data_IF_425049058144
#
_entry.id   IF_425049058144
#
_cell.length_a   1.000
_cell.length_b   1.000
_cell.length_c   1.000
_cell.angle_alpha   90.00
_cell.angle_beta   90.00
_cell.angle_gamma   90.00
#
_symmetry.space_group_name_H-M   'P 1'
#
loop_
_entity.id
_entity.type
_entity.pdbx_description
1 polymer ?
#
# COMPACT_ATOMS: atom_id res chain seq x y z
N UNK A 1 -56.08 12.66 -0.65
CA UNK A 1 -54.89 13.89 -0.58
C UNK A 1 -53.54 12.63 -1.08
N UNK A 2 -53.62 12.86 -2.19
CA UNK A 2 -51.42 11.73 -2.47
C UNK A 2 -50.70 12.33 -2.08
N UNK A 3 -49.89 12.11 -0.84
CA UNK A 3 -48.92 12.60 0.09
C UNK A 3 -47.57 11.94 -0.68
N UNK A 4 -47.16 13.01 -1.93
CA UNK A 4 -46.08 12.56 -2.90
C UNK A 4 -44.61 12.50 -1.81
N UNK A 5 -44.44 11.38 -1.39
CA UNK A 5 -43.32 11.31 -0.20
C UNK A 5 -42.29 11.15 -1.43
N UNK A 6 -41.47 11.94 -1.23
CA UNK A 6 -40.22 12.19 -2.15
C UNK A 6 -39.04 11.45 -1.18
N UNK A 7 -38.78 10.16 -2.17
CA UNK A 7 -37.69 8.69 -1.90
C UNK A 7 -36.53 9.32 -1.94
N UNK A 8 -36.12 10.34 -2.53
CA UNK A 8 -34.89 10.51 -3.09
C UNK A 8 -34.37 11.28 -1.48
N UNK A 9 -35.14 12.34 -1.46
CA UNK A 9 -35.05 12.97 -0.36
C UNK A 9 -35.05 11.85 1.34
N UNK A 10 -35.84 11.33 1.20
CA UNK A 10 -35.94 10.59 2.35
C UNK A 10 -34.81 9.58 2.44
N UNK A 11 -34.40 8.68 1.12
CA UNK A 11 -32.75 7.98 1.22
C UNK A 11 -31.55 8.83 1.81
N UNK A 12 -31.63 10.43 1.39
CA UNK A 12 -30.75 10.85 2.01
C UNK A 12 -30.43 11.37 3.12
N UNK A 13 -31.64 11.94 4.07
CA UNK A 13 -31.89 12.04 4.97
C UNK A 13 -31.75 10.46 5.86
N UNK A 14 -31.80 9.77 5.68
CA UNK A 14 -31.83 8.40 6.15
C UNK A 14 -30.04 7.97 5.99
N UNK A 15 -29.56 7.93 4.87
CA UNK A 15 -27.73 8.45 4.96
C UNK A 15 -27.72 9.03 5.42
N UNK A 16 -27.62 10.57 5.97
CA UNK A 16 -27.00 11.53 6.75
C UNK A 16 -26.63 11.33 7.85
N UNK A 17 -28.81 10.55 8.54
CA UNK A 17 -28.62 10.73 10.10
C UNK A 17 -28.09 8.95 10.38
N UNK A 18 -27.73 7.97 9.31
CA UNK A 18 -26.85 6.70 9.78
C UNK A 18 -25.64 7.88 9.74
N UNK A 19 -24.84 8.63 8.87
CA UNK A 19 -23.25 8.98 9.09
C UNK A 19 -22.79 9.92 10.36
N UNK A 20 -23.88 10.73 10.94
CA UNK A 20 -23.75 11.30 11.94
C UNK A 20 -23.92 10.30 13.59
N UNK A 21 -24.85 9.42 12.89
CA UNK A 21 -24.86 8.65 14.10
C UNK A 21 -23.92 7.26 14.24
N UNK A 22 -22.83 6.85 13.61
CA UNK A 22 -21.91 5.91 13.38
C UNK A 22 -20.77 7.34 13.87
N UNK A 23 -20.02 7.85 13.35
CA UNK A 23 -19.15 8.44 13.67
C UNK A 23 -19.12 9.43 15.21
N UNK A 24 -20.58 9.70 15.55
CA UNK A 24 -21.02 9.72 17.16
C UNK A 24 -20.06 8.50 17.71
N UNK A 25 -20.62 7.67 17.33
CA UNK A 25 -20.63 6.15 18.23
C UNK A 25 -19.29 5.77 17.98
N UNK A 26 -18.47 5.78 16.97
CA UNK A 26 -17.25 5.38 16.44
C UNK A 26 -16.04 6.71 17.85
N UNK A 27 -16.63 8.06 17.47
CA UNK A 27 -15.80 8.87 18.74
C UNK A 27 -16.13 8.59 19.83
N UNK A 28 -17.26 8.21 20.53
CA UNK A 28 -17.29 7.74 21.88
C UNK A 28 -16.48 6.53 22.19
N UNK A 29 -16.23 5.67 21.43
CA UNK A 29 -15.38 4.17 21.21
C UNK A 29 -13.95 4.74 21.47
N UNK A 30 -13.30 5.35 20.42
CA UNK A 30 -12.15 6.08 20.84
C UNK A 30 -11.78 7.16 21.41
N UNK A 31 -12.79 7.67 22.35
CA UNK A 31 -12.38 8.50 23.37
C UNK A 31 -12.49 7.72 24.38
N UNK A 32 -13.34 6.71 25.05
CA UNK A 32 -13.09 5.68 25.64
C UNK A 32 -11.96 4.59 26.03
N UNK A 33 -11.08 4.66 24.80
CA UNK A 33 -9.90 3.68 24.87
C UNK A 33 -8.84 4.55 24.61
N UNK A 34 -9.07 6.38 24.95
CA UNK A 34 -8.25 6.89 24.77
C UNK A 34 -6.44 6.97 25.13
N UNK A 35 -6.68 6.56 26.61
CA UNK A 35 -5.82 6.67 27.33
C UNK A 35 -4.47 5.32 27.16
N UNK A 36 -5.41 4.42 26.96
CA UNK A 36 -4.77 2.87 26.56
C UNK A 36 -4.09 2.98 25.14
N UNK A 37 -4.39 3.36 24.35
CA UNK A 37 -3.77 3.96 23.14
C UNK A 37 -2.67 4.87 23.03
N UNK A 38 -2.78 5.95 24.19
CA UNK A 38 -1.91 7.03 24.77
C UNK A 38 -0.64 5.98 24.81
N UNK A 39 -1.08 5.42 26.11
CA UNK A 39 0.25 4.19 26.88
C UNK A 39 0.75 3.12 25.41
N UNK A 40 0.38 2.88 24.72
CA UNK A 40 0.29 2.06 23.50
C UNK A 40 1.45 2.37 22.17
N UNK A 41 1.31 3.98 22.15
CA UNK A 41 1.82 4.64 20.79
C UNK A 41 3.53 4.40 21.17
N UNK A 42 4.12 3.80 22.60
CA UNK A 42 5.55 4.18 22.64
C UNK A 42 6.32 2.57 22.39
N UNK A 43 4.91 1.17 21.80
CA UNK A 43 5.27 0.15 21.45
C UNK A 43 5.88 0.36 19.85
N UNK A 44 6.69 -0.59 19.49
CA UNK A 44 7.27 -0.81 18.30
C UNK A 44 6.58 -1.19 17.19
N UNK A 45 5.36 -2.10 17.49
CA UNK A 45 3.98 -2.34 16.03
C UNK A 45 3.13 -0.61 16.36
N UNK A 46 2.78 -0.25 17.02
CA UNK A 46 2.21 0.79 17.11
C UNK A 46 2.77 2.12 16.45
N UNK A 47 4.32 2.08 16.38
CA UNK A 47 4.96 3.29 16.27
C UNK A 47 4.74 3.21 14.29
N UNK A 48 5.24 1.58 14.30
CA UNK A 48 4.81 1.39 12.52
C UNK A 48 3.73 1.64 11.83
N UNK A 49 2.48 1.16 12.92
CA UNK A 49 1.63 2.00 12.52
C UNK A 49 1.72 3.27 12.03
N UNK A 50 1.94 4.18 12.98
CA UNK A 50 1.87 5.58 12.77
C UNK A 50 2.70 6.11 11.29
N UNK A 51 3.81 5.58 11.89
CA UNK A 51 4.66 6.04 10.50
C UNK A 51 4.33 5.56 9.33
N UNK A 52 3.24 4.96 9.06
CA UNK A 52 2.86 4.90 7.53
C UNK A 52 1.57 5.30 7.90
N UNK A 53 0.90 6.04 8.63
CA UNK A 53 -0.54 6.10 8.74
C UNK A 53 -1.20 7.36 7.36
N UNK A 54 -0.24 7.91 7.05
CA UNK A 54 -0.30 8.92 6.14
C UNK A 54 0.56 8.85 5.21
N UNK A 55 1.33 7.97 4.91
CA UNK A 55 2.25 7.70 4.00
C UNK A 55 1.70 7.56 2.12
N UNK A 56 0.63 7.56 1.66
CA UNK A 56 0.40 7.94 1.00
C UNK A 56 0.25 9.57 0.14
N UNK A 57 0.17 10.52 1.61
CA UNK A 57 -0.01 11.70 0.80
C UNK A 57 1.31 12.66 0.23
N UNK A 58 2.21 12.15 0.49
CA UNK A 58 3.63 12.01 -0.23
C UNK A 58 2.92 12.05 -2.06
N UNK A 59 2.72 11.00 -2.43
CA UNK A 59 2.09 10.96 -3.98
C UNK A 59 0.71 11.99 -4.66
N UNK A 60 0.61 12.83 -3.30
CA UNK A 60 -0.48 13.97 -3.80
C UNK A 60 -0.36 15.09 -4.99
N UNK A 61 1.18 15.28 -4.81
CA UNK A 61 1.79 16.48 -5.02
C UNK A 61 1.63 16.42 -6.85
N UNK A 62 1.01 17.51 -7.08
CA UNK A 62 0.52 17.93 -8.55
C UNK A 62 1.80 17.75 -9.39
N UNK A 63 2.76 18.29 -9.08
CA UNK A 63 4.42 18.08 -9.92
C UNK A 63 5.21 16.69 -9.70
N UNK A 64 4.76 16.20 -8.33
CA UNK A 64 5.87 14.82 -8.73
C UNK A 64 4.92 14.17 -9.12
N UNK A 65 3.66 13.99 -9.51
CA UNK A 65 2.72 13.22 -10.92
C UNK A 65 3.13 13.95 -12.00
N UNK A 66 3.28 14.73 -12.43
CA UNK A 66 3.32 15.52 -13.67
C UNK A 66 4.96 14.62 -14.05
N UNK A 67 5.83 14.72 -13.20
CA UNK A 67 7.12 14.02 -13.40
C UNK A 67 7.02 12.39 -13.26
N UNK A 68 6.47 11.80 -12.70
CA UNK A 68 5.72 10.53 -13.18
C UNK A 68 5.94 10.00 -14.59
N UNK A 69 4.73 11.08 -15.21
CA UNK A 69 3.95 10.68 -16.06
C UNK A 69 5.00 10.85 -17.04
N UNK A 70 6.00 12.07 -17.30
CA UNK A 70 7.01 12.15 -18.32
C UNK A 70 8.18 11.30 -18.39
N UNK A 71 8.62 10.18 -16.62
CA UNK A 71 9.38 9.55 -16.57
C UNK A 71 8.91 7.80 -17.54
N UNK A 72 7.54 7.54 -17.53
CA UNK A 72 7.22 6.59 -18.13
C UNK A 72 7.12 6.68 -19.58
N UNK A 73 7.15 5.24 -20.64
CA UNK A 73 6.77 5.26 -21.60
C UNK A 73 5.45 5.35 -21.42
N UNK A 74 4.29 6.41 -21.52
CA UNK A 74 2.99 6.15 -21.64
C UNK A 74 2.58 5.55 -22.62
N UNK A 75 2.93 5.53 -24.11
CA UNK A 75 3.12 5.46 -25.95
C UNK A 75 2.86 3.44 -25.39
N UNK A 76 3.80 3.26 -24.81
CA UNK A 76 4.33 1.44 -24.83
C UNK A 76 2.88 0.58 -23.58
N UNK A 77 2.59 1.48 -22.67
CA UNK A 77 1.79 1.48 -21.85
C UNK A 77 0.36 1.09 -22.13
N UNK A 78 0.34 1.84 -23.00
CA UNK A 78 -1.23 2.12 -23.47
C UNK A 78 -1.74 1.12 -25.07
N UNK A 79 -0.61 1.35 -25.85
CA UNK A 79 -0.46 0.49 -26.86
C UNK A 79 -1.06 -0.94 -26.01
N UNK A 80 -0.35 -1.75 -24.90
CA UNK A 80 -0.32 -3.05 -24.73
C UNK A 80 -1.94 -2.90 -23.74
N UNK A 81 -2.19 -2.04 -23.27
CA UNK A 81 -3.56 -1.81 -22.48
C UNK A 81 -4.48 -1.83 -23.85
N UNK A 82 -4.85 -1.29 -24.52
CA UNK A 82 -5.46 -1.07 -25.90
C UNK A 82 -5.72 -2.81 -26.91
N UNK A 83 -4.77 -3.56 -26.85
CA UNK A 83 -4.50 -4.80 -27.08
C UNK A 83 -5.04 -5.88 -25.71
N UNK A 84 -5.53 -5.39 -24.66
CA UNK A 84 -5.90 -6.64 -23.84
C UNK A 84 -7.78 -6.10 -24.18
N UNK A 85 -7.42 -4.50 -24.12
CA UNK A 85 -8.93 -3.98 -24.20
C UNK A 85 -9.96 -4.91 -25.78
N UNK A 86 -9.03 -5.10 -26.08
CA UNK A 86 -9.30 -5.48 -27.93
C UNK A 86 -9.57 -7.00 -27.54
N UNK A 87 -8.78 -8.03 -26.64
CA UNK A 87 -8.91 -9.71 -26.76
C UNK A 87 -9.56 -9.70 -25.40
N UNK A 88 -10.42 -8.81 -24.37
CA UNK A 88 -11.09 -9.07 -23.41
C UNK A 88 -11.62 -10.77 -23.37
N UNK A 89 -10.37 -11.18 -22.41
CA UNK A 89 -10.10 -12.18 -21.85
C UNK A 89 -10.62 -12.42 -20.81
N UNK A 90 -10.71 -11.36 -19.89
CA UNK A 90 -11.90 -11.42 -18.45
C UNK A 90 -12.48 -10.26 -18.68
N UNK A 91 -13.94 -10.59 -18.84
CA UNK A 91 -15.11 -9.93 -18.73
C UNK A 91 -15.39 -8.63 -17.84
N UNK A 92 -15.13 -9.36 -16.52
CA UNK A 92 -14.87 -8.78 -15.38
C UNK A 92 -14.17 -7.55 -14.82
N UNK A 93 -13.10 -7.62 -15.73
CA UNK A 93 -12.07 -6.36 -16.02
C UNK A 93 -12.31 -4.92 -16.58
N UNK A 94 -12.02 -3.84 -16.28
CA UNK A 94 -12.70 -3.28 -16.73
C UNK A 94 -11.20 -2.34 -17.21
N UNK A 95 -11.74 -1.09 -17.98
CA UNK A 95 -10.22 0.02 -18.17
C UNK A 95 -9.10 -0.38 -17.79
N UNK A 96 -9.67 0.73 -16.35
CA UNK A 96 -8.29 0.83 -15.10
C UNK A 96 -6.90 -0.37 -14.90
N UNK A 97 -7.93 -1.56 -14.76
CA UNK A 97 -7.61 -2.91 -14.24
C UNK A 97 -6.43 -3.34 -15.13
N UNK A 98 -6.54 -2.69 -17.01
CA UNK A 98 -5.61 -3.36 -17.76
C UNK A 98 -4.52 -2.43 -17.77
N UNK A 99 -4.98 -0.92 -17.39
CA UNK A 99 -3.61 -0.58 -17.12
C UNK A 99 -2.84 -0.49 -15.71
N UNK A 100 -3.73 -1.44 -14.70
CA UNK A 100 -2.58 -1.53 -13.56
C UNK A 100 -1.98 -3.12 -14.02
N UNK A 101 -2.48 -3.67 -14.70
CA UNK A 101 -1.85 -4.68 -15.18
C UNK A 101 -0.24 -4.48 -16.29
N UNK A 102 -0.91 -3.63 -16.96
CA UNK A 102 0.20 -3.32 -17.69
C UNK A 102 1.64 -2.71 -17.06
N UNK A 103 1.00 -1.23 -16.45
CA UNK A 103 1.83 -0.91 -15.38
C UNK A 103 2.72 -1.65 -14.40
N UNK A 104 2.15 -2.95 -14.11
CA UNK A 104 3.13 -3.94 -13.24
C UNK A 104 3.71 -4.79 -14.25
N UNK A 105 3.76 -5.05 -15.30
CA UNK A 105 4.61 -5.73 -16.05
C UNK A 105 5.70 -4.91 -17.10
N UNK A 106 5.31 -3.90 -17.32
CA UNK A 106 6.11 -2.50 -17.55
C UNK A 106 7.33 -2.20 -16.38
N UNK A 107 6.82 -2.08 -15.26
CA UNK A 107 7.43 -1.47 -14.06
C UNK A 107 8.73 -2.55 -14.04
N UNK A 108 8.03 -3.88 -13.70
CA UNK A 108 9.00 -4.69 -13.56
C UNK A 108 10.22 -5.04 -14.76
N UNK A 109 9.78 -5.31 -15.96
CA UNK A 109 10.49 -5.78 -16.89
C UNK A 109 11.14 -4.69 -17.79
N UNK A 110 10.94 -3.31 -17.97
CA UNK A 110 11.39 -2.45 -18.47
C UNK A 110 12.01 -1.15 -17.36
N UNK A 111 11.42 -0.72 -16.26
CA UNK A 111 11.60 0.76 -15.98
C UNK A 111 11.70 -0.08 -14.77
N UNK A 112 11.77 -0.60 -13.73
CA UNK A 112 13.06 -0.31 -12.31
C UNK A 112 13.44 -1.50 -12.28
N UNK A 113 14.87 -1.26 -11.45
CA UNK A 113 15.92 -2.11 -11.04
C UNK A 113 16.27 -3.02 -9.97
N UNK A 114 16.12 -4.24 -9.76
CA UNK A 114 16.48 -4.86 -8.08
C UNK A 114 17.74 -4.58 -8.23
N UNK A 115 18.52 -4.46 -6.85
CA UNK A 115 19.78 -4.49 -6.26
C UNK A 115 19.81 -5.17 -5.21
N UNK A 116 20.30 -6.60 -5.30
CA UNK A 116 20.47 -7.50 -4.01
C UNK A 116 21.91 -6.30 -3.58
N UNK A 117 22.66 -6.18 -4.30
CA UNK A 117 24.12 -5.82 -3.45
C UNK A 117 24.16 -4.46 -4.65
N UNK A 118 25.30 -3.64 -4.12
CA UNK A 118 25.17 -2.54 -5.47
C UNK A 118 26.64 -2.90 -6.49
N UNK A 119 26.67 -2.32 -7.66
CA UNK A 119 27.80 -2.77 -8.47
C UNK A 119 28.82 -1.99 -8.41
N UNK A 120 29.98 -2.86 -8.46
CA UNK A 120 31.29 -2.22 -8.37
C UNK A 120 31.70 -1.38 -9.57
N UNK A 121 32.34 -0.81 -9.77
CA UNK A 121 33.23 0.07 -11.14
C UNK A 121 34.00 -0.93 -11.55
N UNK A 122 34.63 -1.73 -10.99
CA UNK A 122 35.49 -3.15 -11.31
C UNK A 122 34.50 -4.25 -12.23
N UNK A 123 33.36 -3.90 -12.25
CA UNK A 123 32.77 -5.41 -12.38
C UNK A 123 32.61 -6.35 -11.57
N UNK A 124 32.77 -6.40 -10.58
CA UNK A 124 32.88 -7.70 -9.66
C UNK A 124 31.53 -7.39 -8.98
N UNK A 125 30.99 -8.44 -8.68
CA UNK A 125 29.11 -8.63 -7.87
C UNK A 125 29.72 -9.31 -6.53
N UNK A 126 31.20 -9.16 -6.10
CA UNK A 126 31.59 -9.61 -4.98
C UNK A 126 31.59 -8.68 -3.91
N UNK A 127 30.93 -7.96 -3.39
CA UNK A 127 30.73 -7.20 -2.39
C UNK A 127 30.31 -7.42 -1.71
N UNK A 128 30.38 -7.03 0.10
CA UNK A 128 29.86 -7.01 1.14
C UNK A 128 29.23 -5.81 1.74
N UNK A 129 28.67 -5.73 2.54
CA UNK A 129 28.47 -4.60 3.72
C UNK A 129 29.25 -4.34 4.60
N UNK A 130 30.05 -3.21 4.81
CA UNK A 130 31.34 -3.03 5.56
C UNK A 130 30.84 -2.05 6.71
N UNK A 131 29.28 -1.62 6.65
CA UNK A 131 29.02 0.09 7.53
C UNK A 131 27.63 0.20 6.78
N UNK A 132 27.57 1.50 7.90
CA UNK A 132 26.66 2.21 7.72
C UNK A 132 26.34 3.79 7.48
N UNK A 133 26.40 4.74 7.17
CA UNK A 133 26.57 6.02 7.33
C UNK A 133 25.24 6.98 7.19
N UNK A 134 24.85 7.65 7.68
CA UNK A 134 23.93 8.67 7.80
C UNK A 134 24.29 9.69 7.06
N UNK A 135 22.94 10.25 6.35
CA UNK A 135 22.71 11.36 5.57
C UNK A 135 23.10 12.76 6.31
N UNK A 136 23.41 13.50 5.71
CA UNK A 136 23.61 14.99 5.68
C UNK A 136 21.91 15.30 6.10
N UNK A 137 21.97 15.57 7.67
CA UNK A 137 20.53 15.73 7.83
C UNK A 137 20.14 17.54 7.42
N UNK A 138 21.20 18.61 6.92
CA UNK A 138 20.92 20.29 6.68
C UNK A 138 20.26 20.05 5.36
N UNK A 139 20.72 18.53 4.42
CA UNK A 139 20.73 18.68 2.90
C UNK A 139 20.28 17.77 2.52
N UNK A 140 18.87 17.37 2.75
CA UNK A 140 18.38 15.34 2.42
C UNK A 140 17.76 15.79 1.35
N UNK A 141 17.70 16.11 0.32
CA UNK A 141 16.49 16.58 -0.87
C UNK A 141 15.76 14.82 -1.30
N UNK A 142 17.00 14.12 -1.48
CA UNK A 142 16.19 12.28 -1.69
C UNK A 142 15.77 12.04 -0.30
N UNK A 143 15.45 12.57 0.67
CA UNK A 143 15.05 12.19 1.67
C UNK A 143 15.98 10.45 1.91
N UNK A 144 16.73 10.42 2.17
CA UNK A 144 17.62 9.03 1.94
C UNK A 144 16.93 8.86 3.97
N UNK A 145 17.44 7.75 4.22
CA UNK A 145 17.27 6.94 5.76
C UNK A 145 18.70 6.63 6.07
N UNK A 146 19.23 6.17 4.98
CA UNK A 146 20.06 5.65 5.39
C UNK A 146 21.18 5.41 3.95
N UNK A 147 22.62 5.35 4.21
CA UNK A 147 23.50 5.14 3.47
C UNK A 147 24.06 3.74 3.54
N UNK A 148 24.24 2.81 2.90
CA UNK A 148 24.69 1.37 3.18
C UNK A 148 26.33 1.38 2.87
N UNK A 149 27.05 1.50 3.19
CA UNK A 149 28.32 1.21 2.63
C UNK A 149 28.72 -0.29 2.26
N UNK A 150 29.07 -0.34 1.11
CA UNK A 150 29.96 -1.68 0.67
C UNK A 150 31.21 -1.34 0.33
N UNK A 151 31.53 -2.71 0.31
CA UNK A 151 33.29 -3.06 -0.05
C UNK A 151 33.22 -3.88 -0.83
N UNK A 152 34.00 -3.96 -2.19
CA UNK A 152 34.34 -4.83 -2.82
C UNK A 152 35.16 -5.46 -2.70
N UNK A 153 35.56 -6.90 -2.74
CA UNK A 153 35.92 -7.75 -2.17
C UNK A 153 37.31 -8.16 -3.43
N UNK A 154 37.67 -7.66 -4.47
CA UNK A 154 38.31 -7.71 -5.46
C UNK A 154 39.39 -6.99 -5.53
N UNK A 155 38.55 -5.32 -5.55
CA UNK A 155 39.45 -3.86 -5.75
C UNK A 155 39.06 -3.30 -4.49
N UNK A 156 38.61 -3.55 -3.64
CA UNK A 156 38.46 -2.96 -2.19
C UNK A 156 37.91 -1.68 -2.24
N UNK A 157 37.38 -1.35 -3.16
CA UNK A 157 36.35 0.00 -3.27
C UNK A 157 35.10 0.13 -2.44
N UNK A 158 35.02 1.33 -1.86
CA UNK A 158 33.78 1.41 -1.30
C UNK A 158 32.57 2.01 -2.08
N UNK A 159 31.68 1.53 -1.85
CA UNK A 159 30.03 1.81 -2.83
C UNK A 159 29.71 2.00 -1.67
N UNK A 160 28.56 3.40 -1.98
CA UNK A 160 27.76 4.01 -1.05
C UNK A 160 26.05 3.56 -1.64
N UNK A 161 25.40 2.68 -1.30
CA UNK A 161 24.47 2.58 -1.75
C UNK A 161 23.35 3.74 -0.82
N UNK A 162 22.31 4.58 -1.43
CA UNK A 162 21.71 5.57 -0.30
C UNK A 162 19.93 4.57 -0.60
N UNK A 163 19.53 4.69 0.67
CA UNK A 163 18.10 4.24 0.60
C UNK A 163 17.51 5.00 1.26
N UNK A 164 16.89 5.80 -0.81
CA UNK A 164 16.17 7.05 -1.01
C UNK A 164 14.34 6.86 -0.42
N UNK A 165 14.14 7.61 -0.03
CA UNK A 165 12.76 8.00 0.03
C UNK A 165 11.74 8.74 -0.62
N UNK A 166 12.54 9.69 -1.55
CA UNK A 166 11.91 10.89 -1.90
C UNK A 166 11.74 9.67 -3.16
N UNK A 167 10.41 9.94 -3.65
CA UNK A 167 9.55 8.50 -5.58
C UNK A 167 9.85 9.37 -6.30
N UNK A 168 10.08 10.80 -6.28
CA UNK A 168 10.25 11.54 -7.69
C UNK A 168 12.11 11.27 -7.91
N UNK A 169 13.41 10.77 -6.80
CA UNK A 169 14.25 10.58 -7.22
C UNK A 169 14.60 9.05 -7.28
N UNK A 170 13.80 8.64 -7.10
CA UNK A 170 13.44 6.97 -7.61
C UNK A 170 13.06 6.92 -9.53
N UNK A 171 12.52 7.76 -9.63
CA UNK A 171 12.38 7.93 -10.93
C UNK A 171 13.26 8.06 -12.09
N UNK A 172 14.22 8.74 -11.13
CA UNK A 172 15.64 8.91 -12.33
C UNK A 172 16.38 7.63 -11.92
N UNK A 173 17.05 7.37 -10.70
CA UNK A 173 17.61 6.50 -10.09
C UNK A 173 17.01 4.86 -10.40
N UNK A 174 16.00 4.29 -10.73
CA UNK A 174 14.90 3.16 -11.24
C UNK A 174 15.69 1.87 -10.54
N UNK A 175 16.08 2.17 -9.36
CA UNK A 175 16.57 0.81 -8.84
C UNK A 175 16.52 1.00 -7.46
N UNK A 176 16.09 -0.26 -7.12
CA UNK A 176 16.23 -0.15 -5.51
C UNK A 176 15.65 -1.92 -4.74
N UNK A 177 15.23 -1.55 -3.80
CA UNK A 177 14.44 -3.46 -2.68
C UNK A 177 13.02 -2.73 -2.98
N UNK A 178 12.38 -3.55 -2.40
CA UNK A 178 10.71 -3.69 -2.23
C UNK A 178 10.26 -2.45 -1.49
N UNK A 179 11.26 -1.83 -0.62
CA UNK A 179 10.73 -0.55 -0.21
C UNK A 179 10.68 0.76 -1.00
N UNK A 180 11.64 0.82 -1.74
CA UNK A 180 11.84 1.70 -3.64
C UNK A 180 11.05 1.61 -4.40
N UNK A 181 11.02 0.01 -4.59
CA UNK A 181 10.09 -0.84 -5.76
C UNK A 181 8.63 -0.01 -5.16
N UNK A 182 8.17 -0.50 -4.18
CA UNK A 182 6.65 -0.08 -3.74
C UNK A 182 6.73 1.45 -3.34
N UNK A 183 7.77 2.32 -3.40
CA UNK A 183 7.30 4.02 -3.26
C UNK A 183 7.42 4.48 -4.67
N UNK A 184 8.36 3.99 -5.21
CA UNK A 184 8.17 4.82 -6.84
C UNK A 184 7.04 4.21 -7.49
N UNK A 185 6.72 2.98 -7.81
CA UNK A 185 5.44 2.34 -8.45
C UNK A 185 4.42 2.99 -7.75
N UNK A 186 3.77 3.73 -6.73
CA UNK A 186 2.56 3.99 -6.17
C UNK A 186 2.75 5.75 -6.40
N UNK A 187 3.73 5.99 -6.84
CA UNK A 187 3.78 7.86 -7.20
C UNK A 187 3.05 7.33 -8.73
N UNK A 188 3.68 6.42 -9.37
CA UNK A 188 3.37 6.03 -11.12
C UNK A 188 1.89 5.92 -11.38
N UNK A 189 1.63 5.14 -10.09
CA UNK A 189 0.07 4.46 -10.42
C UNK A 189 -0.57 5.30 -10.18
N UNK A 190 -0.55 6.60 -8.98
CA UNK A 190 -1.23 7.13 -8.68
C UNK A 190 -1.27 8.11 -9.42
N UNK A 191 -0.42 8.59 -10.43
CA UNK A 191 -0.44 9.67 -11.44
C UNK A 191 -1.31 8.64 -12.90
N UNK A 192 -1.48 7.51 -13.02
CA UNK A 192 -2.02 6.98 -14.29
C UNK A 192 -3.84 6.80 -14.14
N UNK A 193 -4.04 6.58 -12.44
CA UNK A 193 -5.45 6.31 -12.07
C UNK A 193 -6.01 7.80 -12.01
N UNK A 194 -4.92 8.27 -11.69
CA UNK A 194 -5.65 10.48 -12.02
C UNK A 194 -6.63 10.58 -10.47
N UNK A 195 -7.98 10.63 -10.93
CA UNK A 195 -9.13 10.43 -10.50
C UNK A 195 -9.41 9.42 -9.41
N UNK A 196 -9.39 8.98 -8.26
CA UNK A 196 -9.80 7.93 -7.18
C UNK A 196 -8.45 7.38 -6.58
N UNK A 197 -7.32 8.40 -5.99
CA UNK A 197 -6.61 8.15 -5.10
C UNK A 197 -6.97 7.40 -3.92
N UNK A 198 -7.81 7.25 -3.61
CA UNK A 198 -8.70 6.73 -2.52
C UNK A 198 -8.94 4.97 -2.97
N UNK A 199 -8.42 4.65 -3.73
CA UNK A 199 -8.66 3.33 -4.68
C UNK A 199 -7.11 2.87 -4.37
N UNK A 200 -5.70 3.43 -4.00
CA UNK A 200 -4.86 3.29 -3.80
C UNK A 200 -4.52 2.59 -2.35
N UNK A 201 -4.00 1.95 -1.74
CA UNK A 201 -3.50 1.38 -0.76
C UNK A 201 -2.41 1.11 -0.55
N UNK A 202 -1.28 1.45 0.51
CA UNK A 202 0.01 0.76 0.78
C UNK A 202 -0.20 -0.15 2.03
N UNK A 203 0.64 -1.45 1.60
CA UNK A 203 0.57 -2.32 2.75
C UNK A 203 1.74 -2.90 3.38
N UNK A 204 1.74 -3.07 4.38
CA UNK A 204 2.73 -3.21 5.44
C UNK A 204 2.63 -4.65 6.23
N UNK A 205 3.99 -5.74 5.90
CA UNK A 205 3.62 -6.57 6.75
C UNK A 205 5.20 -6.43 7.73
N UNK A 206 4.92 -6.74 8.97
CA UNK A 206 5.98 -6.89 10.30
C UNK A 206 6.92 -7.28 9.82
N UNK A 207 7.17 -8.04 8.99
CA UNK A 207 8.84 -8.85 8.44
C UNK A 207 9.16 -8.94 7.32
N UNK A 208 8.87 -7.09 7.16
CA UNK A 208 10.16 -6.65 6.61
C UNK A 208 9.79 -6.85 4.77
N UNK A 209 8.42 -7.00 4.97
CA UNK A 209 7.96 -6.24 3.15
C UNK A 209 7.14 -5.91 2.65
N UNK A 210 6.51 -4.91 1.88
CA UNK A 210 5.52 -4.17 1.41
C UNK A 210 5.31 -4.50 -0.08
N UNK A 211 3.92 -4.18 -0.52
CA UNK A 211 3.18 -4.30 -1.50
C UNK A 211 2.08 -3.37 -1.19
N UNK A 212 1.04 -3.37 -2.53
CA UNK A 212 0.27 -2.09 -2.46
C UNK A 212 -1.69 -2.88 -2.88
N UNK A 213 -2.36 -2.11 -2.53
CA UNK A 213 -3.35 -2.96 -3.33
C UNK A 213 -4.27 -1.71 -3.83
N UNK A 214 -4.80 -1.90 -5.37
CA UNK A 214 -5.79 -0.97 -5.94
C UNK A 214 -7.51 -1.84 -5.40
N UNK A 215 -8.16 -0.69 -5.73
CA UNK A 215 -9.48 -0.96 -5.43
C UNK A 215 -9.75 -1.18 -6.89
N UNK A 216 -10.32 -2.13 -7.61
CA UNK A 216 -10.87 -2.84 -8.90
C UNK A 216 -12.73 -2.67 -8.68
N UNK A 217 -12.79 -0.96 -9.83
CA UNK A 217 -14.08 -1.46 -10.33
C UNK A 217 -14.44 -1.96 -10.94
N UNK A 218 -13.74 -3.16 -11.64
CA UNK A 218 -14.99 -3.85 -12.65
C UNK A 218 -14.80 -5.30 -11.67
N UNK A 219 -13.60 -5.45 -10.53
CA UNK A 219 -14.06 -6.95 -10.06
C UNK A 219 -15.08 -6.27 -8.15
N UNK A 220 -15.07 -4.86 -8.26
CA UNK A 220 -15.62 -4.63 -6.89
C UNK A 220 -15.21 -5.49 -5.69
N UNK A 221 -13.90 -5.03 -5.47
CA UNK A 221 -12.88 -5.34 -4.40
C UNK A 221 -10.98 -5.14 -4.21
N UNK A 222 -11.03 -4.67 -2.92
CA UNK A 222 -9.45 -4.41 -3.17
C UNK A 222 -8.14 -5.73 -3.84
N UNK A 223 -7.53 -5.87 -4.88
CA UNK A 223 -6.96 -6.76 -5.61
C UNK A 223 -5.41 -6.58 -4.73
N UNK A 224 -4.40 -7.24 -4.57
CA UNK A 224 -3.42 -7.83 -4.26
C UNK A 224 -2.18 -7.15 -5.45
N UNK A 225 -1.70 -6.02 -5.27
CA UNK A 225 -0.33 -5.81 -6.22
C UNK A 225 0.95 -5.93 -5.66
N UNK A 226 1.65 -6.91 -6.28
CA UNK A 226 2.96 -6.77 -5.75
C UNK A 226 4.23 -5.78 -7.30
N UNK A 227 4.55 -4.99 -7.18
CA UNK A 227 5.48 -4.29 -8.17
C UNK A 227 6.94 -5.40 -8.25
N UNK A 228 7.15 -5.74 -7.32
CA UNK A 228 8.49 -6.39 -7.12
C UNK A 228 8.77 -7.94 -8.10
N UNK A 229 7.57 -8.05 -7.75
CA UNK A 229 7.02 -9.87 -8.05
C UNK A 229 6.24 -9.45 -9.78
N UNK A 230 5.57 -8.52 -10.41
CA UNK A 230 4.82 -8.52 -11.14
C UNK A 230 3.21 -8.86 -11.48
N UNK A 231 3.00 -8.74 -10.21
CA UNK A 231 1.80 -10.02 -10.10
C UNK A 231 0.36 -8.75 -9.61
N UNK A 232 -0.33 -9.42 -9.98
CA UNK A 232 -1.72 -8.88 -10.33
C UNK A 232 -2.48 -10.13 -9.42
N UNK A 233 -3.39 -9.35 -8.57
CA UNK A 233 -4.46 -10.60 -7.61
C UNK A 233 -4.26 -11.93 -6.96
N UNK A 234 -2.74 -12.01 -6.08
CA UNK A 234 -2.22 -13.42 -5.90
C UNK A 234 -2.18 -12.88 -4.34
N UNK A 235 -3.08 -12.93 -3.22
CA UNK A 235 -2.81 -12.61 -1.87
C UNK A 235 -2.25 -14.08 -1.44
N UNK A 236 -1.90 -15.08 -1.98
CA UNK A 236 -1.47 -16.10 -1.30
C UNK A 236 -0.04 -16.35 -1.82
N UNK A 237 0.67 -15.13 -2.66
CA UNK A 237 1.89 -15.18 -3.12
C UNK A 237 2.98 -15.55 -1.62
N UNK A 238 2.47 -15.20 -0.72
CA UNK A 238 3.85 -14.72 0.47
C UNK A 238 3.46 -15.86 1.00
N UNK A 239 2.34 -16.29 1.58
CA UNK A 239 2.70 -17.65 2.78
C UNK A 239 2.80 -18.88 1.29
N UNK A 240 2.16 -19.29 0.92
CA UNK A 240 2.35 -20.37 -0.17
C UNK A 240 3.20 -20.49 -0.80
N UNK A 241 3.32 -19.42 -1.95
CA UNK A 241 4.34 -19.80 -2.84
C UNK A 241 5.93 -19.31 -2.39
N UNK A 242 5.97 -18.59 -1.30
CA UNK A 242 7.57 -18.27 -0.60
C UNK A 242 7.57 -19.07 0.55
N UNK A 243 6.72 -19.42 0.92
CA UNK A 243 6.41 -20.06 2.24
C UNK A 243 6.21 -19.53 3.37
N UNK A 244 6.47 -18.11 3.26
CA UNK A 244 6.87 -17.06 4.36
C UNK A 244 5.79 -17.15 5.72
N UNK A 245 6.58 -16.79 6.94
CA UNK A 245 5.45 -16.79 8.49
C UNK A 245 5.18 -15.09 8.70
N UNK A 246 3.79 -15.56 8.80
CA UNK A 246 3.59 -13.49 8.92
C UNK A 246 2.78 -13.25 9.91
N UNK A 247 3.19 -11.99 11.05
CA UNK A 247 2.26 -11.92 11.99
C UNK A 247 1.47 -10.91 11.52
N UNK A 248 1.50 -9.53 11.54
CA UNK A 248 0.25 -8.57 10.48
C UNK A 248 1.19 -8.39 9.43
N UNK A 249 -0.46 -8.09 8.96
CA UNK A 249 -0.31 -7.27 6.97
C UNK A 249 -1.41 -6.06 7.64
N UNK A 250 -0.74 -5.18 7.78
CA UNK A 250 -1.61 -3.10 7.71
C UNK A 250 -1.81 -2.86 6.52
N UNK A 251 -3.10 -2.93 5.96
CA UNK A 251 -2.96 -1.45 4.87
C UNK A 251 -3.72 -0.62 5.22
N UNK A 252 -3.20 0.73 4.54
CA UNK A 252 -3.21 1.97 4.89
C UNK A 252 -3.41 2.63 3.39
N UNK A 253 -4.78 3.42 3.33
CA UNK A 253 -5.38 3.97 2.45
C UNK A 253 -5.90 5.32 2.88
N UNK A 254 -5.97 6.37 2.15
CA UNK A 254 -6.41 7.84 2.65
C UNK A 254 -7.32 8.03 3.87
N UNK A 255 -8.50 6.75 3.94
CA UNK A 255 -9.47 7.33 4.47
C UNK A 255 -9.81 6.27 5.52
N UNK A 256 -8.63 4.62 5.87
CA UNK A 256 -8.67 4.31 6.59
C UNK A 256 -7.33 3.25 6.81
N UNK A 257 -6.98 2.38 8.11
CA UNK A 257 -6.20 1.82 8.74
C UNK A 257 -7.02 0.38 8.59
N UNK A 258 -6.07 -0.77 7.91
CA UNK A 258 -7.12 -2.05 7.93
C UNK A 258 -6.16 -3.28 8.54
N UNK A 259 -6.52 -3.98 9.47
CA UNK A 259 -5.76 -5.30 9.48
C UNK A 259 -5.87 -6.38 8.23
N UNK A 260 -4.95 -7.03 7.50
CA UNK A 260 -5.37 -7.51 6.36
C UNK A 260 -4.66 -8.88 6.64
N UNK A 261 -4.28 -9.02 7.88
CA UNK A 261 -3.59 -10.19 8.01
C UNK A 261 -4.38 -11.69 7.29
N UNK A 262 -5.72 -11.97 7.94
CA UNK A 262 -6.42 -12.69 7.31
C UNK A 262 -6.77 -12.37 6.12
N UNK A 263 -6.61 -11.55 5.28
CA UNK A 263 -6.36 -12.33 3.70
C UNK A 263 -5.05 -12.38 3.12
N UNK A 264 -3.78 -12.39 3.73
CA UNK A 264 -2.80 -12.63 3.21
C UNK A 264 -1.77 -13.97 4.17
N UNK A 265 -2.48 -14.15 5.36
CA UNK A 265 -2.07 -15.15 6.07
C UNK A 265 -2.77 -16.00 6.03
N UNK A 266 -2.10 -16.88 5.85
CA UNK A 266 -2.88 -18.36 6.14
C UNK A 266 -2.64 -19.11 7.77
N UNK A 267 -3.79 -20.07 7.90
CA UNK A 267 -3.61 -20.17 9.11
C UNK A 267 -2.34 -21.59 9.97
N UNK A 268 -1.46 -22.17 8.81
CA UNK A 268 -0.74 -22.96 9.26
C UNK A 268 0.96 -21.82 9.12
N UNK A 269 0.68 -20.76 8.27
CA UNK A 269 2.14 -19.35 8.01
C UNK A 269 1.58 -18.11 9.72
N UNK A 270 0.41 -18.11 9.86
CA UNK A 270 0.54 -17.70 11.05
C UNK A 270 1.38 -17.45 12.51
N UNK A 271 2.13 -16.05 12.17
CA UNK A 271 2.99 -15.82 13.19
C UNK A 271 1.90 -15.64 14.33
N UNK A 272 1.87 -16.06 15.81
CA UNK A 272 1.24 -15.65 16.83
C UNK A 272 1.12 -13.84 16.93
N UNK A 273 0.18 -13.64 16.87
CA UNK A 273 0.03 -12.22 17.25
C UNK A 273 0.75 -11.44 18.48
N UNK A 274 -0.19 -12.52 19.32
CA UNK A 274 0.56 -11.39 20.50
C UNK A 274 1.87 -11.71 21.24
N UNK A 275 2.48 -12.70 20.50
CA UNK A 275 4.11 -12.41 20.57
C UNK A 275 4.77 -11.12 20.03
N UNK A 276 3.96 -10.55 18.97
CA UNK A 276 4.21 -9.11 18.46
C UNK A 276 3.96 -7.95 19.11
N UNK A 277 2.37 -8.22 19.38
CA UNK A 277 1.65 -6.71 20.01
C UNK A 277 0.47 -7.58 20.57
N UNK A 278 -0.32 -6.78 21.58
CA UNK A 278 -1.64 -6.95 22.22
C UNK A 278 -2.29 -6.97 21.20
N UNK A 279 -3.43 -7.93 20.52
CA UNK A 279 -3.90 -7.86 19.41
C UNK A 279 -5.07 -6.59 19.55
N UNK A 280 -5.81 -6.79 20.85
CA UNK A 280 -6.83 -5.63 21.45
C UNK A 280 -6.37 -4.12 21.54
N UNK A 281 -4.66 -4.06 22.21
CA UNK A 281 -4.41 -2.51 21.53
C UNK A 281 -4.07 -2.21 19.83
N UNK A 282 -3.54 -3.19 19.36
CA UNK A 282 -3.33 -3.18 17.69
C UNK A 282 -5.38 -2.19 17.44
N UNK A 283 -6.08 -3.41 18.08
CA UNK A 283 -7.69 -2.94 16.82
C UNK A 283 -7.97 -1.30 17.49
N UNK A 284 -8.10 -1.22 18.83
CA UNK A 284 -7.80 -0.14 19.37
C UNK A 284 -7.01 1.49 18.88
N UNK A 285 -6.25 1.08 18.50
CA UNK A 285 -5.18 1.87 17.40
C UNK A 285 -5.50 1.99 15.95
N UNK A 286 -5.98 1.12 15.58
CA UNK A 286 -6.49 1.18 14.48
C UNK A 286 -7.68 1.96 14.31
N UNK A 287 -8.78 1.66 15.08
CA UNK A 287 -9.99 2.10 15.64
C UNK A 287 -10.19 3.53 15.51
N UNK A 288 -9.05 4.26 16.68
CA UNK A 288 -8.95 5.46 17.29
C UNK A 288 -8.23 5.87 15.69
N UNK A 289 -7.53 5.58 14.95
CA UNK A 289 -6.95 6.18 13.71
C UNK A 289 -8.08 6.85 12.45
N UNK A 290 -8.71 5.67 12.54
CA UNK A 290 -9.80 5.53 11.60
C UNK A 290 -10.95 6.13 12.00
N UNK A 291 -11.24 6.55 13.03
CA UNK A 291 -12.22 7.89 14.01
C UNK A 291 -11.30 9.34 13.31
N UNK A 292 -10.31 9.46 13.78
CA UNK A 292 -9.36 10.73 12.98
C UNK A 292 -9.45 11.22 11.72
N UNK A 293 -9.09 9.91 10.71
CA UNK A 293 -9.49 10.06 9.05
C UNK A 293 -11.09 10.23 8.89
N UNK A 294 -11.79 9.52 9.22
CA UNK A 294 -13.18 9.81 9.18
C UNK A 294 -13.68 11.66 9.85
N UNK A 295 -12.75 11.81 10.73
CA UNK A 295 -13.25 13.35 10.80
C UNK A 295 -12.40 14.44 10.16
N UNK A 296 -11.30 14.19 9.74
CA UNK A 296 -10.27 15.30 8.68
C UNK A 296 -11.27 14.80 7.36
N UNK A 297 -11.71 13.70 6.95
CA UNK A 297 -12.37 14.14 5.69
C UNK A 297 -13.56 14.55 5.99
N UNK A 298 -14.48 14.58 7.05
CA UNK A 298 -15.70 15.74 7.02
C UNK A 298 -15.28 17.09 7.59
N UNK A 299 -14.29 17.44 8.01
CA UNK A 299 -13.79 18.01 7.97
C UNK A 299 -13.45 18.99 6.59
N UNK A 300 -12.40 18.42 5.87
CA UNK A 300 -12.19 18.77 4.68
C UNK A 300 -13.63 19.06 3.71
N UNK A 301 -14.23 18.07 3.57
CA UNK A 301 -15.37 17.60 3.13
C UNK A 301 -16.02 19.26 3.35
N UNK A 302 -16.38 19.78 4.25
CA UNK A 302 -17.12 20.94 4.38
C UNK A 302 -16.72 22.15 3.95
N UNK A 303 -15.16 22.25 3.56
CA UNK A 303 -14.35 23.24 3.04
C UNK A 303 -14.83 23.58 1.38
N UNK A 304 -15.13 22.58 0.70
CA UNK A 304 -15.54 22.09 -0.11
C UNK A 304 -16.94 22.43 -0.42
N UNK A 305 -17.83 21.07 0.15
CA UNK A 305 -19.35 21.13 0.03
C UNK A 305 -20.54 21.33 1.01
N UNK A 306 -21.56 21.87 0.70
CA UNK A 306 -22.62 22.33 1.83
C UNK A 306 -22.28 21.16 3.24
N UNK A 307 -23.24 21.36 4.45
CA UNK A 307 -23.17 20.60 5.30
C UNK A 307 -23.78 19.05 4.81
N UNK A 308 -25.00 18.92 4.59
CA UNK A 308 -25.49 17.83 3.86
C UNK A 308 -24.46 17.27 2.67
N UNK A 309 -24.03 17.68 1.77
CA UNK A 309 -23.25 17.13 1.27
C UNK A 309 -21.93 16.47 1.82
N UNK A 310 -21.78 17.37 2.55
CA UNK A 310 -20.49 16.51 3.36
C UNK A 310 -20.77 15.05 4.48
N UNK A 311 -21.67 15.14 4.58
CA UNK A 311 -22.10 13.83 5.43
C UNK A 311 -22.68 12.84 4.38
N UNK A 312 -23.04 13.06 3.57
CA UNK A 312 -23.23 12.41 2.57
C UNK A 312 -21.55 11.59 1.81
N UNK A 313 -21.30 12.16 1.52
CA UNK A 313 -19.56 11.72 1.25
C UNK A 313 -18.69 11.26 2.19
N UNK A 314 -19.27 11.27 3.38
CA UNK A 314 -18.34 10.71 4.71
C UNK A 314 -19.14 9.05 4.22
N UNK A 315 -20.60 8.85 4.45
CA UNK A 315 -21.13 7.68 4.12
C UNK A 315 -20.43 7.41 3.20
N UNK A 316 -20.43 7.63 1.72
CA UNK A 316 -20.35 6.98 0.59
C UNK A 316 -18.88 6.73 0.35
N UNK A 317 -17.66 7.91 0.96
CA UNK A 317 -16.56 7.28 0.64
C UNK A 317 -15.67 7.13 1.59
N UNK A 318 -16.21 6.80 3.50
CA UNK A 318 -15.32 6.22 4.19
C UNK A 318 -15.99 5.18 4.38
N UNK A 319 -17.52 5.45 5.03
CA UNK A 319 -17.91 3.96 5.31
C UNK A 319 -18.82 3.21 4.68
N UNK A 320 -19.19 3.28 3.42
CA UNK A 320 -19.86 2.58 2.72
C UNK A 320 -18.53 1.22 2.01
N UNK A 321 -17.41 1.80 1.73
CA UNK A 321 -15.92 1.25 1.58
C UNK A 321 -15.36 0.27 2.93
N UNK A 322 -15.34 0.82 3.92
CA UNK A 322 -14.90 -0.01 5.54
C UNK A 322 -15.74 -0.94 5.70
N UNK A 323 -17.51 -0.56 5.43
CA UNK A 323 -18.18 -1.67 5.96
C UNK A 323 -18.17 -2.84 4.83
N UNK A 324 -17.86 -2.82 3.72
CA UNK A 324 -17.92 -3.78 2.78
C UNK A 324 -16.52 -4.34 2.98
N UNK A 325 -15.50 -4.19 2.67
CA UNK A 325 -14.17 -4.30 3.23
C UNK A 325 -14.52 -5.46 4.71
N UNK A 326 -14.82 -4.84 5.47
CA UNK A 326 -14.84 -5.26 7.21
C UNK A 326 -16.04 -6.89 7.20
N UNK A 327 -17.10 -6.56 6.08
CA UNK A 327 -18.02 -8.12 5.55
C UNK A 327 -17.18 -9.02 5.07
N UNK A 328 -16.18 -8.85 4.08
CA UNK A 328 -15.64 -9.53 2.93
C UNK A 328 -14.02 -10.12 3.56
N UNK A 329 -13.61 -9.47 4.71
CA UNK A 329 -13.10 -10.07 5.82
C UNK A 329 -13.65 -10.95 6.80
N UNK A 330 -14.86 -11.13 6.65
CA UNK A 330 -15.58 -12.03 7.72
C UNK A 330 -15.82 -13.65 6.99
N UNK A 331 -16.07 -12.88 5.31
CA UNK A 331 -16.37 -14.30 4.47
C UNK A 331 -14.44 -14.88 4.26
N UNK A 332 -14.90 -16.45 4.65
CA UNK A 332 -13.75 -16.86 3.99
C UNK A 332 -13.82 -16.96 2.42
N UNK A 333 -13.55 -15.91 1.18
CA UNK A 333 -13.58 -15.92 0.56
C UNK A 333 -12.23 -17.13 -0.22
N UNK A 334 -12.52 -17.92 -1.27
CA UNK A 334 -11.48 -18.50 -1.96
C UNK A 334 -10.49 -17.50 -2.08
N UNK A 335 -9.18 -18.02 -1.48
CA UNK A 335 -8.05 -17.24 -1.99
C UNK A 335 -7.44 -17.44 -3.59
N UNK A 336 -7.50 -16.25 -4.12
CA UNK A 336 -6.96 -16.21 -5.93
C UNK A 336 -5.72 -17.07 -5.95
N UNK A 337 -5.53 -17.77 -6.75
CA UNK A 337 -4.27 -18.31 -7.09
C UNK A 337 -4.58 -18.61 -8.34
N UNK A 338 -3.38 -18.13 -9.07
CA UNK A 338 -2.63 -18.75 -10.88
C UNK A 338 -2.07 -19.71 -10.55
N UNK A 339 -1.93 -20.54 -11.63
CA UNK A 339 -1.22 -21.57 -11.45
C UNK A 339 0.33 -21.75 -12.44
N UNK A 340 0.09 -20.31 -12.54
CA UNK A 340 1.02 -19.79 -13.16
C UNK A 340 2.30 -18.80 -13.32
N UNK A 341 2.49 -19.16 -11.64
CA UNK A 341 2.85 -18.19 -11.19
C UNK A 341 4.38 -18.97 -11.17
N UNK A 342 5.73 -18.21 -11.50
CA UNK A 342 6.98 -18.92 -11.47
C UNK A 342 6.86 -19.48 -9.39
N UNK A 343 7.11 -20.56 -9.18
CA UNK A 343 7.41 -21.43 -7.92
C UNK A 343 8.95 -20.28 -6.89
N UNK A 344 8.19 -19.91 -5.94
CA UNK A 344 9.62 -18.91 -5.13
C UNK A 344 9.32 -17.81 -5.65
N UNK A 345 10.46 -16.84 -4.96
CA UNK A 345 10.32 -15.38 -4.70
C UNK A 345 11.42 -15.49 -6.01
N UNK A 346 10.84 -14.04 -7.07
CA UNK A 346 11.80 -13.97 -7.89
C UNK A 346 12.47 -12.71 -7.78
N UNK A 347 12.72 -12.05 -6.93
CA UNK A 347 13.84 -10.98 -6.38
C UNK A 347 14.40 -10.95 -5.16
N UNK A 348 15.26 -10.45 -4.31
CA UNK A 348 16.67 -11.11 -3.65
C UNK A 348 16.56 -12.23 -4.03
N UNK A 349 18.30 -11.94 -3.67
CA UNK A 349 19.14 -13.60 -2.98
C UNK A 349 18.68 -14.29 -2.09
N UNK A 350 19.04 -16.21 -1.99
CA UNK A 350 18.81 -16.89 -0.47
C UNK A 350 19.46 -16.05 0.42
N UNK A 351 20.45 -15.52 0.30
CA UNK A 351 21.09 -15.31 1.62
C UNK A 351 20.29 -13.77 2.17
N UNK A 352 20.04 -12.94 0.99
CA UNK A 352 19.55 -11.88 1.32
C UNK A 352 18.12 -11.86 1.95
N UNK A 353 17.46 -12.83 1.42
CA UNK A 353 16.00 -12.86 2.12
C UNK A 353 15.80 -13.87 3.30
N UNK A 354 16.84 -14.43 3.49
CA UNK A 354 17.35 -15.21 4.88
C UNK A 354 17.65 -14.64 5.86
N UNK A 355 18.25 -13.41 5.66
CA UNK A 355 18.85 -12.74 6.88
C UNK A 355 17.39 -11.38 7.03
N UNK A 356 17.09 -11.54 6.73
CA UNK A 356 15.67 -10.22 6.83
C UNK A 356 14.33 -11.45 7.04
N UNK A 357 14.46 -12.61 7.09
CA UNK A 357 13.24 -13.39 7.68
C UNK A 357 12.26 -13.77 6.13
N UNK A 358 12.60 -13.24 5.52
CA UNK A 358 11.72 -13.23 4.24
C UNK A 358 12.07 -14.27 3.56
N UNK A 359 12.58 -15.21 3.86
CA UNK A 359 12.79 -16.93 3.80
C UNK A 359 12.06 -17.64 3.99
N UNK A 360 11.25 -18.85 3.60
CA UNK A 360 9.54 -19.32 4.20
C UNK A 360 10.19 -19.65 5.42
#
# INVERSE_FOLDING_TARGET
MSTDIDYSRLKDDLIIEYAKKRLIIEKKAAASNLSEVQRSMSLQMMKSIYTHLNCLESYENANSLDKALDAIDLAKIYESVDRREQEKTNTKLNYDDFVVLELLRYFKHDFFKWVNSPSCPCGSTDVSTVGVKRPDSANNPDQISIIEIHQCQKCHHQIEFPRINNPVSLLRTRTGRCGEWVNCFLLILTALIGEGKDRIRYVWNNEDHVWCEYYSSGLRRWVHLDPCEGVFDETLLYCDNWGKRMSYVIGFNKNSVVDLSKKYITKDKQIDQSSVADPSKVEKVITYYNVKKADDYLTQSKSIYSERESWKALYTDVFVPRNLERGELRTEEEATVSSDLPKGRQTGSVEWTKARGEDG
#
